data_IF_559414352673
#
_entry.id   IF_559414352673
#
_cell.length_a   1.000
_cell.length_b   1.000
_cell.length_c   1.000
_cell.angle_alpha   90.00
_cell.angle_beta   90.00
_cell.angle_gamma   90.00
#
_symmetry.space_group_name_H-M   'P 1'
#
loop_
_entity.id
_entity.type
_entity.pdbx_description
1 polymer ?
#
# COMPACT_ATOMS: atom_id res chain seq x y z
N UNK A 1 -32.52 -27.08 14.63
CA UNK A 1 -30.78 -27.79 14.28
C UNK A 1 -30.23 -26.43 14.72
N UNK A 2 -29.45 -26.77 16.07
CA UNK A 2 -28.35 -25.59 17.19
C UNK A 2 -27.11 -25.87 16.15
N UNK A 3 -26.58 -24.66 15.02
CA UNK A 3 -26.01 -24.27 14.22
C UNK A 3 -24.40 -24.48 15.18
N UNK A 4 -23.52 -25.89 14.99
CA UNK A 4 -22.60 -25.61 15.51
C UNK A 4 -21.65 -24.13 15.88
N UNK A 5 -20.77 -23.75 16.96
CA UNK A 5 -20.31 -22.36 16.81
C UNK A 5 -19.07 -22.05 15.78
N UNK A 6 -18.65 -23.49 15.24
CA UNK A 6 -17.53 -23.26 14.30
C UNK A 6 -18.39 -22.87 12.83
N UNK A 7 -19.89 -23.37 12.64
CA UNK A 7 -19.92 -23.36 11.36
C UNK A 7 -20.85 -21.43 11.35
N UNK A 8 -21.40 -21.21 12.37
CA UNK A 8 -21.29 -19.99 12.50
C UNK A 8 -20.40 -18.98 12.14
N UNK A 9 -19.29 -19.12 12.34
CA UNK A 9 -17.88 -18.60 12.36
C UNK A 9 -18.05 -18.43 10.67
N UNK A 10 -17.37 -19.52 9.91
CA UNK A 10 -17.54 -19.57 8.66
C UNK A 10 -18.59 -18.66 7.92
N UNK A 11 -19.72 -19.00 8.01
CA UNK A 11 -20.79 -17.83 7.90
C UNK A 11 -20.78 -16.27 7.77
N UNK A 12 -20.21 -16.22 8.90
CA UNK A 12 -19.64 -14.48 9.33
C UNK A 12 -18.64 -14.36 8.87
N UNK A 13 -17.29 -15.22 8.33
CA UNK A 13 -16.31 -14.81 7.61
C UNK A 13 -16.34 -14.35 6.24
N UNK A 14 -17.41 -15.53 5.60
CA UNK A 14 -17.53 -15.64 4.19
C UNK A 14 -18.67 -13.84 3.65
N UNK A 15 -19.60 -13.82 4.91
CA UNK A 15 -20.41 -12.72 4.63
C UNK A 15 -19.06 -11.56 4.53
N UNK A 16 -18.23 -10.92 5.53
CA UNK A 16 -17.31 -10.32 5.56
C UNK A 16 -16.51 -10.34 4.14
N UNK A 17 -16.13 -11.45 3.63
CA UNK A 17 -15.39 -11.76 2.03
C UNK A 17 -16.50 -11.31 1.06
N UNK A 18 -18.08 -11.07 1.29
CA UNK A 18 -18.31 -11.05 0.22
C UNK A 18 -18.57 -9.56 -0.36
N UNK A 19 -18.54 -8.56 1.32
CA UNK A 19 -19.05 -7.42 1.06
C UNK A 19 -17.70 -6.88 1.18
N UNK A 20 -17.02 -7.24 1.49
CA UNK A 20 -14.93 -6.41 0.80
C UNK A 20 -14.26 -6.86 0.07
N UNK A 21 -14.97 -8.16 -0.88
CA UNK A 21 -14.48 -8.58 -2.20
C UNK A 21 -15.35 -7.62 -3.39
N UNK A 22 -16.37 -7.40 -3.22
CA UNK A 22 -17.72 -6.39 -3.85
C UNK A 22 -17.16 -5.49 -3.75
N UNK A 23 -17.01 -4.76 -2.56
CA UNK A 23 -16.29 -3.19 -2.36
C UNK A 23 -14.84 -3.22 -2.86
N UNK A 24 -14.02 -4.24 -2.82
CA UNK A 24 -12.92 -3.97 -3.64
C UNK A 24 -12.99 -3.66 -4.94
N UNK A 25 -14.04 -4.80 -5.79
CA UNK A 25 -14.19 -5.00 -7.35
C UNK A 25 -14.54 -3.21 -7.42
N UNK A 26 -15.31 -3.07 -6.79
CA UNK A 26 -16.07 -1.86 -6.79
C UNK A 26 -14.96 -0.54 -6.45
N UNK A 27 -14.10 -0.46 -6.20
CA UNK A 27 -13.08 0.24 -5.16
C UNK A 27 -12.02 0.35 -7.05
N UNK A 28 -11.44 -0.91 -7.32
CA UNK A 28 -11.03 -0.99 -8.05
C UNK A 28 -11.57 -0.73 -9.70
N UNK A 29 -12.25 -0.72 -10.42
CA UNK A 29 -13.88 -0.22 -11.20
C UNK A 29 -13.14 1.42 -11.08
N UNK A 30 -13.85 1.95 -9.99
CA UNK A 30 -14.07 2.96 -9.70
C UNK A 30 -12.68 4.16 -9.85
N UNK A 31 -11.43 3.30 -9.59
CA UNK A 31 -10.12 3.44 -9.89
C UNK A 31 -9.98 3.74 -10.76
N UNK A 32 -10.00 2.79 -11.94
CA UNK A 32 -9.94 2.77 -13.36
C UNK A 32 -10.57 3.77 -13.54
N UNK A 33 -11.94 4.36 -14.20
CA UNK A 33 -12.43 5.41 -14.65
C UNK A 33 -12.01 6.45 -14.38
N UNK A 34 -12.16 6.70 -12.90
CA UNK A 34 -11.36 8.53 -12.43
C UNK A 34 -9.88 8.45 -13.16
N UNK A 35 -9.05 7.29 -12.98
CA UNK A 35 -7.70 7.73 -13.37
C UNK A 35 -7.78 7.83 -14.83
N UNK A 36 -8.63 7.09 -16.15
CA UNK A 36 -8.83 7.12 -17.44
C UNK A 36 -9.54 8.91 -17.99
N UNK A 37 -10.68 9.22 -16.69
CA UNK A 37 -11.09 10.22 -16.76
C UNK A 37 -10.08 11.32 -17.06
N UNK A 38 -8.78 11.61 -15.89
CA UNK A 38 -7.79 12.63 -15.34
C UNK A 38 -7.06 12.52 -16.95
N UNK A 39 -6.57 11.31 -17.58
CA UNK A 39 -5.86 10.93 -18.53
C UNK A 39 -6.54 11.64 -19.88
N UNK A 40 -8.05 11.17 -20.22
CA UNK A 40 -8.68 12.27 -21.37
C UNK A 40 -9.05 13.68 -20.93
N UNK A 41 -8.89 14.05 -20.01
CA UNK A 41 -8.77 15.95 -18.93
C UNK A 41 -7.68 16.30 -18.55
N UNK A 42 -6.48 16.36 -19.06
CA UNK A 42 -5.59 16.49 -18.22
C UNK A 42 -5.40 18.07 -17.88
N UNK A 43 -6.39 18.73 -17.79
CA UNK A 43 -6.59 20.02 -16.96
C UNK A 43 -6.92 19.81 -15.46
N UNK A 44 -7.72 18.66 -15.45
CA UNK A 44 -7.73 18.21 -13.73
C UNK A 44 -6.97 18.15 -12.80
N UNK A 45 -5.42 18.39 -13.27
CA UNK A 45 -4.66 18.92 -12.21
C UNK A 45 -4.62 20.14 -11.40
N UNK A 46 -5.36 21.02 -12.58
CA UNK A 46 -5.62 22.38 -11.50
C UNK A 46 -6.37 22.00 -10.98
N UNK A 47 -7.37 21.64 -10.48
CA UNK A 47 -8.12 21.22 -9.35
C UNK A 47 -7.82 20.84 -8.47
N UNK A 48 -6.65 20.05 -8.27
CA UNK A 48 -6.04 19.37 -7.26
C UNK A 48 -5.72 20.61 -5.75
N UNK A 49 -5.91 21.96 -6.12
CA UNK A 49 -5.53 22.00 -4.90
C UNK A 49 -6.89 22.26 -4.37
N UNK A 50 -7.64 22.56 -4.98
CA UNK A 50 -9.49 23.01 -4.48
C UNK A 50 -9.84 21.64 -3.92
N UNK A 51 -9.44 20.63 -4.69
CA UNK A 51 -10.01 19.42 -3.71
C UNK A 51 -9.19 19.11 -2.89
N UNK A 52 -7.95 19.54 -2.64
CA UNK A 52 -7.04 19.31 -1.52
C UNK A 52 -7.82 20.54 -0.23
N UNK A 53 -8.33 21.10 -0.96
CA UNK A 53 -8.76 22.00 0.30
C UNK A 53 -10.25 21.52 1.25
N UNK A 54 -11.25 20.76 0.10
CA UNK A 54 -12.50 20.55 0.34
C UNK A 54 -12.18 19.57 1.27
N UNK A 55 -10.92 18.40 0.81
CA UNK A 55 -10.92 17.46 1.63
C UNK A 55 -10.54 17.65 3.01
N UNK A 56 -9.71 18.80 3.32
CA UNK A 56 -9.19 19.48 4.30
C UNK A 56 -10.44 20.02 5.46
N UNK A 57 -10.77 20.11 4.46
CA UNK A 57 -12.46 20.76 5.42
C UNK A 57 -13.47 19.76 5.86
N UNK A 58 -13.37 18.49 4.78
CA UNK A 58 -14.13 17.43 5.27
C UNK A 58 -13.74 16.50 6.53
N UNK A 59 -12.50 16.46 6.35
CA UNK A 59 -11.71 15.68 7.68
C UNK A 59 -11.49 16.96 9.10
N UNK A 60 -11.39 17.75 9.02
CA UNK A 60 -11.54 19.10 9.79
C UNK A 60 -12.88 18.89 10.87
N UNK A 61 -14.31 18.66 10.06
CA UNK A 61 -15.66 18.76 10.61
C UNK A 61 -16.47 17.57 10.80
N UNK A 62 -16.33 16.52 9.55
CA UNK A 62 -16.81 15.07 9.83
C UNK A 62 -15.95 14.20 10.22
N UNK A 63 -14.60 14.10 9.74
CA UNK A 63 -13.75 13.00 9.66
C UNK A 63 -11.94 12.86 10.72
N UNK A 64 -12.30 14.01 11.76
CA UNK A 64 -11.62 14.24 12.87
C UNK A 64 -11.31 13.11 13.29
N UNK A 65 -12.28 11.69 13.58
CA UNK A 65 -12.31 10.60 14.27
C UNK A 65 -11.61 9.62 12.79
N UNK A 66 -11.47 9.72 11.67
CA UNK A 66 -10.44 8.75 10.53
C UNK A 66 -9.18 9.64 9.86
N UNK A 67 -9.09 10.30 10.22
CA UNK A 67 -8.01 10.62 10.10
C UNK A 67 -6.57 10.35 9.57
N UNK A 68 -6.10 9.34 10.72
CA UNK A 68 -5.13 8.81 10.96
C UNK A 68 -5.72 7.33 10.82
N UNK A 69 -5.95 7.12 9.24
CA UNK A 69 -6.57 5.35 9.43
C UNK A 69 -5.70 4.19 10.11
N UNK A 70 -4.73 4.33 9.73
CA UNK A 70 -3.14 2.91 10.27
C UNK A 70 -3.46 3.58 11.58
N UNK A 71 -3.57 4.60 12.09
CA UNK A 71 -3.13 4.96 13.30
C UNK A 71 -4.41 4.10 14.24
N UNK A 72 -5.80 4.47 14.15
CA UNK A 72 -6.91 4.40 14.21
C UNK A 72 -7.02 2.73 14.34
N UNK A 73 -6.58 1.84 12.91
CA UNK A 73 -6.56 0.41 12.87
C UNK A 73 -5.54 0.03 14.45
N UNK A 74 -4.44 0.23 14.48
CA UNK A 74 -3.50 -0.24 15.19
C UNK A 74 -3.65 0.24 16.43
N UNK A 75 -4.57 1.34 16.96
CA UNK A 75 -4.81 1.59 17.90
C UNK A 75 -5.75 0.62 18.58
N UNK A 76 -6.98 0.25 18.03
CA UNK A 76 -8.03 -0.57 18.31
C UNK A 76 -7.21 -2.19 18.63
N UNK A 77 -6.15 -2.45 18.65
CA UNK A 77 -5.56 -3.73 19.03
C UNK A 77 -4.69 -3.60 20.39
N UNK A 78 -4.24 -2.02 20.73
CA UNK A 78 -3.68 -1.85 21.66
C UNK A 78 -4.40 -1.42 23.00
N UNK A 79 -5.86 -0.63 23.17
CA UNK A 79 -6.40 -0.05 23.59
C UNK A 79 -7.88 -0.86 23.45
N UNK A 80 -8.39 -0.91 24.39
CA UNK A 80 -9.51 -2.03 24.68
C UNK A 80 -10.83 -1.16 24.49
N UNK A 81 -10.70 0.57 25.01
CA UNK A 81 -11.81 1.82 24.37
C UNK A 81 -12.08 2.49 22.86
N UNK A 82 -10.61 2.13 22.56
CA UNK A 82 -10.39 2.18 20.70
C UNK A 82 -11.64 1.65 20.07
N UNK A 83 -12.12 2.41 19.10
CA UNK A 83 -13.24 1.83 18.09
C UNK A 83 -12.84 2.63 16.70
N UNK A 84 -13.13 1.43 15.81
CA UNK A 84 -12.99 2.14 14.49
C UNK A 84 -14.14 2.05 13.75
N UNK A 85 -14.48 3.98 13.37
CA UNK A 85 -15.57 4.30 13.22
C UNK A 85 -16.05 3.80 11.81
N UNK A 86 -17.45 3.83 11.88
CA UNK A 86 -18.23 3.06 10.45
C UNK A 86 -18.09 3.42 9.70
N UNK A 87 -17.65 5.22 9.67
CA UNK A 87 -17.77 5.92 8.47
C UNK A 87 -16.14 6.14 7.75
N UNK A 88 -15.38 5.20 8.38
CA UNK A 88 -13.68 5.07 7.85
C UNK A 88 -13.72 4.65 6.46
N UNK A 89 -14.78 3.52 6.08
CA UNK A 89 -14.73 2.91 4.80
C UNK A 89 -14.63 3.87 3.87
N UNK A 90 -16.10 4.74 3.78
CA UNK A 90 -16.55 5.62 2.69
C UNK A 90 -16.08 6.75 2.69
N UNK A 91 -15.11 6.74 3.69
CA UNK A 91 -14.41 8.58 3.68
C UNK A 91 -13.06 8.21 3.15
N UNK A 92 -12.28 6.82 3.14
CA UNK A 92 -11.00 6.64 2.58
C UNK A 92 -11.51 6.20 1.32
N UNK A 93 -12.27 5.51 0.83
CA UNK A 93 -12.94 5.48 -0.37
C UNK A 93 -12.75 6.46 -1.10
N UNK A 94 -13.73 7.32 -1.34
CA UNK A 94 -13.95 9.00 -1.66
C UNK A 94 -13.17 9.83 -1.79
N UNK A 95 -12.45 9.87 -0.92
CA UNK A 95 -10.99 10.83 -0.71
C UNK A 95 -9.83 10.01 -1.53
N UNK A 96 -9.60 8.45 -1.70
CA UNK A 96 -9.04 8.18 -2.50
C UNK A 96 -9.05 7.84 -3.97
N UNK A 97 -10.10 7.66 -4.37
CA UNK A 97 -10.95 8.67 -5.45
C UNK A 97 -10.59 9.64 -5.89
N UNK A 98 -10.91 10.88 -5.00
CA UNK A 98 -10.50 11.72 -5.58
C UNK A 98 -9.05 12.38 -5.49
N UNK A 99 -8.27 11.75 -4.79
CA UNK A 99 -6.93 11.65 -4.81
C UNK A 99 -6.49 11.58 -6.31
N UNK A 100 -7.02 10.54 -6.29
CA UNK A 100 -6.76 9.93 -8.31
C UNK A 100 -7.35 10.72 -9.46
N UNK A 101 -8.26 11.36 -8.78
CA UNK A 101 -8.98 11.90 -10.52
C UNK A 101 -8.16 12.95 -10.51
N UNK A 102 -7.51 13.80 -9.29
CA UNK A 102 -6.79 14.86 -9.94
C UNK A 102 -5.56 14.87 -9.50
N UNK A 103 -4.98 13.85 -9.87
CA UNK A 103 -3.01 13.67 -9.97
C UNK A 103 -2.36 13.24 -8.90
N UNK A 104 -3.12 13.21 -7.51
CA UNK A 104 -2.33 13.19 -6.40
C UNK A 104 -1.83 11.82 -6.53
N UNK A 105 -0.58 11.42 -6.45
CA UNK A 105 0.63 10.17 -5.81
C UNK A 105 0.16 9.42 -5.03
N UNK A 106 -0.65 8.41 -4.82
CA UNK A 106 -0.73 7.70 -4.43
C UNK A 106 -1.04 6.35 -4.37
N UNK A 107 -1.02 5.20 -3.50
CA UNK A 107 -1.66 3.43 -4.06
C UNK A 107 -3.01 3.68 -3.77
N UNK A 108 -3.45 2.38 -3.75
CA UNK A 108 -4.61 1.72 -3.72
C UNK A 108 -4.91 1.07 -2.59
N UNK A 109 -3.70 0.19 -2.26
CA UNK A 109 -4.01 -0.57 -1.29
C UNK A 109 -4.18 -0.71 -0.08
N UNK A 110 -3.18 0.23 0.58
CA UNK A 110 -3.54 0.83 1.95
C UNK A 110 -4.93 1.47 2.30
N UNK A 111 -5.64 2.17 0.72
CA UNK A 111 -7.05 2.08 1.24
C UNK A 111 -8.19 0.88 1.24
N UNK A 112 -7.46 -0.07 0.62
CA UNK A 112 -8.36 -1.31 0.57
C UNK A 112 -7.95 -2.20 2.12
N UNK A 113 -6.68 -1.97 2.69
CA UNK A 113 -6.40 -2.15 4.43
C UNK A 113 -7.36 -1.53 5.54
N UNK A 114 -7.31 0.02 4.69
CA UNK A 114 -8.36 0.24 5.69
C UNK A 114 -9.72 0.34 5.51
N UNK A 115 -10.36 0.30 4.05
CA UNK A 115 -11.55 -0.48 4.08
C UNK A 115 -12.35 -1.78 4.96
N UNK A 116 -11.30 -2.84 4.51
CA UNK A 116 -11.25 -3.87 4.98
C UNK A 116 -11.53 -3.71 6.47
N UNK A 117 -10.54 -3.15 7.04
CA UNK A 117 -10.99 -3.12 8.73
C UNK A 117 -12.02 -2.41 8.82
N UNK A 118 -12.49 -0.95 8.23
CA UNK A 118 -13.72 -0.47 8.51
C UNK A 118 -14.90 -1.31 8.58
N UNK A 119 -15.09 -2.10 7.65
CA UNK A 119 -16.39 -3.20 7.37
C UNK A 119 -16.46 -3.66 8.10
N UNK A 120 -14.88 -4.77 8.14
CA UNK A 120 -15.19 -5.84 9.33
C UNK A 120 -15.53 -4.94 11.18
N UNK A 121 -15.03 -4.02 11.63
CA UNK A 121 -15.17 -3.29 12.49
C UNK A 121 -16.47 -3.00 12.71
N UNK A 122 -17.37 -2.47 11.85
CA UNK A 122 -18.28 -2.24 11.38
C UNK A 122 -19.47 -3.55 11.78
N UNK A 123 -19.48 -4.77 10.88
CA UNK A 123 -19.99 -5.81 11.16
C UNK A 123 -20.09 -6.96 12.36
N UNK A 124 -18.24 -6.43 13.34
CA UNK A 124 -18.20 -6.88 14.23
C UNK A 124 -19.08 -6.55 15.24
N UNK A 125 -19.60 -5.15 15.21
CA UNK A 125 -20.24 -4.80 16.63
C UNK A 125 -22.16 -6.02 16.85
N UNK A 126 -22.45 -6.14 15.67
CA UNK A 126 -23.49 -7.28 15.20
C UNK A 126 -23.03 -8.49 15.47
N UNK A 127 -22.03 -9.11 15.56
CA UNK A 127 -21.89 -10.99 15.66
C UNK A 127 -20.87 -11.07 16.25
N UNK A 128 -20.11 -10.21 17.13
CA UNK A 128 -19.16 -10.66 17.79
C UNK A 128 -19.67 -10.29 19.43
N UNK A 129 -19.14 -11.28 20.16
CA UNK A 129 -19.54 -10.68 21.92
C UNK A 129 -18.83 -10.58 22.58
N UNK A 130 -17.19 -10.82 21.98
CA UNK A 130 -16.13 -10.74 23.03
C UNK A 130 -15.08 -9.67 22.16
N UNK A 131 -13.99 -8.75 22.94
CA UNK A 131 -12.87 -8.11 21.63
C UNK A 131 -12.21 -9.14 20.95
N UNK A 132 -11.62 -10.38 21.94
CA UNK A 132 -11.25 -11.13 20.69
C UNK A 132 -11.80 -11.33 19.42
N UNK A 133 -12.90 -11.58 19.72
CA UNK A 133 -13.69 -11.99 17.96
C UNK A 133 -13.76 -10.68 17.27
N UNK A 134 -14.15 -9.30 18.29
CA UNK A 134 -14.33 -8.77 17.12
C UNK A 134 -13.16 -8.13 16.66
N UNK A 135 -11.41 -8.35 17.50
CA UNK A 135 -10.11 -8.47 16.45
C UNK A 135 -10.29 -9.25 15.04
N UNK A 136 -10.32 -10.55 15.51
CA UNK A 136 -10.74 -11.35 14.79
C UNK A 136 -10.89 -11.15 13.42
N UNK A 137 -12.14 -10.44 13.88
CA UNK A 137 -13.07 -9.85 12.16
C UNK A 137 -11.84 -8.58 11.41
N UNK A 138 -11.38 -7.79 12.26
CA UNK A 138 -10.95 -6.92 12.02
C UNK A 138 -9.13 -7.28 11.46
N UNK A 139 -8.80 -8.17 11.58
CA UNK A 139 -7.75 -9.16 10.99
C UNK A 139 -8.18 -9.73 9.85
N UNK A 140 -9.26 -10.52 9.59
CA UNK A 140 -9.60 -10.86 8.43
C UNK A 140 -9.85 -9.61 7.70
N UNK A 141 -10.75 -8.75 7.94
CA UNK A 141 -11.06 -7.38 7.31
C UNK A 141 -9.73 -6.99 6.51
N UNK A 142 -8.68 -6.63 7.21
CA UNK A 142 -7.73 -6.56 6.53
C UNK A 142 -6.85 -7.09 5.65
N UNK A 143 -7.09 -8.63 5.98
CA UNK A 143 -6.38 -10.01 4.72
C UNK A 143 -7.32 -9.79 3.47
N UNK A 144 -8.72 -10.01 4.08
CA UNK A 144 -9.69 -9.46 2.61
C UNK A 144 -9.06 -8.64 1.86
N UNK A 145 -9.27 -7.16 2.51
CA UNK A 145 -9.07 -6.01 1.82
C UNK A 145 -7.89 -5.95 1.04
N UNK A 146 -6.80 -6.34 1.77
CA UNK A 146 -5.48 -6.28 1.11
C UNK A 146 -5.34 -7.73 -0.13
N UNK A 147 -5.77 -8.85 0.52
CA UNK A 147 -5.69 -9.92 -0.61
C UNK A 147 -6.25 -9.64 -1.93
N UNK A 148 -7.98 -9.05 -1.92
CA UNK A 148 -8.65 -8.80 -3.44
C UNK A 148 -8.36 -7.54 -4.14
N UNK A 149 -7.75 -6.42 -3.57
CA UNK A 149 -6.94 -5.47 -4.59
C UNK A 149 -5.68 -5.89 -4.74
N UNK A 150 -4.68 -6.34 -4.29
CA UNK A 150 -3.69 -7.10 -4.42
C UNK A 150 -3.71 -8.13 -5.77
N UNK A 151 -4.81 -8.86 -5.42
CA UNK A 151 -4.51 -10.59 -5.89
C UNK A 151 -3.51 -11.59 -5.74
N UNK A 152 -3.12 -11.01 -3.91
CA UNK A 152 -2.28 -12.34 -3.13
C UNK A 152 -2.55 -12.37 -1.97
N UNK A 153 -3.49 -13.46 -2.02
CA UNK A 153 -4.55 -13.53 -0.82
C UNK A 153 -3.51 -14.18 0.48
N UNK A 154 -2.68 -15.29 0.05
CA UNK A 154 -1.33 -15.68 1.13
C UNK A 154 -0.93 -14.63 1.76
N UNK A 155 -0.24 -13.62 0.97
CA UNK A 155 0.49 -12.54 1.71
C UNK A 155 -0.94 -11.30 2.12
N UNK A 156 -2.14 -11.49 1.84
CA UNK A 156 -2.58 -10.57 2.42
C UNK A 156 -2.89 -11.19 4.04
N UNK A 157 -3.29 -12.95 4.12
CA UNK A 157 -3.15 -12.91 5.28
C UNK A 157 -2.43 -12.68 6.20
N UNK A 158 -0.72 -13.44 5.93
CA UNK A 158 0.29 -12.82 6.99
C UNK A 158 0.33 -11.39 7.21
N UNK A 159 -0.13 -10.25 6.02
CA UNK A 159 0.31 -9.09 6.45
C UNK A 159 -0.76 -8.39 7.63
N UNK A 160 -2.21 -8.82 7.89
CA UNK A 160 -2.79 -8.12 8.52
C UNK A 160 -2.45 -8.55 9.70
N UNK A 161 -1.70 -9.98 10.47
CA UNK A 161 -1.14 -10.13 11.54
C UNK A 161 0.14 -9.40 11.54
N UNK A 162 1.39 -9.04 10.79
CA UNK A 162 2.19 -8.55 11.04
C UNK A 162 2.15 -7.10 10.87
N UNK A 163 1.24 -6.45 10.03
CA UNK A 163 0.74 -5.21 10.21
C UNK A 163 0.59 -4.71 11.69
N UNK A 164 -0.24 -5.65 12.26
CA UNK A 164 -0.39 -5.17 13.55
C UNK A 164 0.14 -5.85 14.81
N UNK A 165 1.47 -6.52 14.08
CA UNK A 165 2.41 -6.50 15.38
C UNK A 165 2.46 -8.09 16.06
N UNK A 166 1.04 -9.00 15.62
CA UNK A 166 0.70 -10.16 16.21
C UNK A 166 1.30 -11.58 15.71
N UNK A 167 1.45 -12.17 16.17
CA UNK A 167 1.94 -13.70 15.97
C UNK A 167 1.47 -14.03 14.92
N UNK A 168 2.18 -14.62 13.78
CA UNK A 168 1.61 -14.86 12.17
C UNK A 168 1.20 -16.32 12.19
N UNK A 169 1.90 -17.32 13.16
CA UNK A 169 1.51 -18.47 13.61
C UNK A 169 0.78 -18.99 14.68
N UNK A 170 -0.51 -17.97 14.63
CA UNK A 170 -1.90 -18.19 15.76
C UNK A 170 -3.04 -18.42 15.01
N UNK A 171 -4.02 -19.11 16.00
CA UNK A 171 -5.29 -19.25 15.16
C UNK A 171 -5.63 -18.32 14.46
N UNK A 172 -5.61 -17.25 14.26
CA UNK A 172 -6.01 -16.14 13.49
C UNK A 172 -5.67 -16.37 11.94
N UNK A 173 -5.09 -17.45 12.09
CA UNK A 173 -3.89 -17.37 10.49
C UNK A 173 -5.35 -18.16 10.02
N UNK A 174 -5.66 -18.99 9.61
CA UNK A 174 -6.53 -19.84 9.08
C UNK A 174 -7.80 -18.70 8.55
N UNK A 175 -8.37 -17.99 9.72
CA UNK A 175 -9.49 -17.15 9.36
C UNK A 175 -8.94 -15.93 8.42
N UNK A 176 -8.30 -15.42 8.53
CA UNK A 176 -7.68 -14.18 7.48
C UNK A 176 -7.27 -14.68 6.29
N UNK A 177 -7.02 -16.11 5.87
CA UNK A 177 -6.37 -16.79 4.95
C UNK A 177 -7.83 -17.18 4.01
N UNK A 178 -8.42 -17.67 4.79
CA UNK A 178 -9.86 -18.08 4.20
C UNK A 178 -10.71 -16.78 3.97
N UNK A 179 -10.78 -15.72 4.49
CA UNK A 179 -11.76 -14.43 4.19
C UNK A 179 -10.52 -13.96 2.84
N UNK A 180 -9.51 -13.30 2.72
CA UNK A 180 -8.63 -12.96 2.00
C UNK A 180 -8.62 -14.12 0.90
N UNK A 181 -8.86 -15.29 0.90
CA UNK A 181 -9.10 -16.17 -0.27
C UNK A 181 -10.57 -15.84 -0.69
N UNK A 182 -11.72 -16.13 -0.15
CA UNK A 182 -12.66 -15.76 -0.66
C UNK A 182 -12.77 -14.48 -1.16
N UNK A 183 -12.49 -13.41 -0.26
CA UNK A 183 -12.56 -11.86 -1.15
C UNK A 183 -12.17 -11.79 -2.20
N UNK A 184 -10.82 -12.38 -2.60
CA UNK A 184 -9.88 -12.12 -3.94
C UNK A 184 -10.91 -12.98 -4.85
N UNK A 185 -11.45 -14.24 -4.36
CA UNK A 185 -12.45 -14.75 -5.63
C UNK A 185 -13.18 -13.91 -6.18
N UNK A 186 -13.96 -13.62 -4.95
CA UNK A 186 -15.27 -12.99 -4.77
C UNK A 186 -15.33 -11.21 -6.25
N UNK A 187 -13.75 -10.76 -5.27
CA UNK A 187 -12.96 -9.67 -6.44
C UNK A 187 -13.03 -9.88 -7.67
N UNK A 188 -12.83 -10.78 -8.05
CA UNK A 188 -12.78 -11.46 -9.85
C UNK A 188 -13.78 -11.35 -10.02
N UNK A 189 -14.44 -11.90 -9.17
CA UNK A 189 -16.31 -12.53 -9.82
C UNK A 189 -16.94 -11.33 -10.41
N UNK A 190 -16.29 -10.27 -10.15
CA UNK A 190 -17.38 -8.69 -10.70
C UNK A 190 -16.21 -8.45 -11.82
N UNK A 191 -15.29 -9.37 -12.43
CA UNK A 191 -14.66 -9.16 -13.78
C UNK A 191 -13.62 -7.86 -13.54
N UNK A 192 -13.58 -7.93 -12.60
CA UNK A 192 -11.86 -7.25 -11.84
C UNK A 192 -10.41 -7.30 -12.38
N UNK A 193 -9.85 -7.02 -13.23
CA UNK A 193 -8.49 -7.51 -13.36
C UNK A 193 -7.50 -6.90 -12.36
N UNK A 194 -6.51 -7.79 -11.93
CA UNK A 194 -5.47 -7.82 -10.79
C UNK A 194 -4.08 -6.57 -11.88
N UNK A 195 -3.33 -5.93 -11.82
CA UNK A 195 -2.19 -5.45 -12.30
C UNK A 195 -1.41 -7.12 -12.52
N UNK A 196 -1.18 -6.92 -14.07
CA UNK A 196 -0.23 -8.73 -14.35
C UNK A 196 1.25 -8.25 -14.27
N UNK A 197 2.44 -9.03 -13.58
CA UNK A 197 3.67 -8.95 -13.64
C UNK A 197 4.05 -10.01 -14.29
N UNK A 198 5.39 -9.72 -14.78
CA UNK A 198 6.43 -11.06 -15.05
C UNK A 198 6.59 -11.95 -14.73
N UNK A 199 6.73 -13.16 -14.30
CA UNK A 199 7.35 -14.08 -14.22
C UNK A 199 8.18 -13.93 -13.86
N UNK A 200 9.46 -14.03 -13.27
CA UNK A 200 10.62 -13.50 -13.47
C UNK A 200 11.49 -15.30 -13.32
N UNK A 201 12.44 -15.45 -14.12
CA UNK A 201 13.27 -16.48 -14.32
C UNK A 201 14.33 -16.41 -13.19
N UNK A 202 14.89 -17.03 -12.32
CA UNK A 202 16.45 -17.16 -12.05
C UNK A 202 17.36 -17.68 -12.92
N UNK A 203 18.09 -16.91 -13.08
CA UNK A 203 19.19 -17.57 -13.67
C UNK A 203 20.12 -18.59 -13.01
N UNK A 204 21.04 -19.83 -13.43
CA UNK A 204 20.95 -20.62 -12.95
C UNK A 204 22.60 -20.68 -13.10
N UNK A 205 23.04 -20.92 -11.45
CA UNK A 205 24.90 -20.88 -11.60
C UNK A 205 25.12 -19.65 -11.54
N UNK A 206 24.28 -18.58 -10.93
CA UNK A 206 25.17 -17.30 -11.22
C UNK A 206 25.80 -16.52 -9.88
N UNK A 207 26.95 -16.87 -8.92
CA UNK A 207 27.57 -16.93 -7.89
C UNK A 207 28.07 -15.26 -7.93
N UNK A 208 28.23 -15.11 -8.97
CA UNK A 208 28.33 -13.38 -9.17
C UNK A 208 27.18 -12.72 -8.76
N UNK A 209 25.95 -13.33 -8.79
CA UNK A 209 25.03 -12.02 -8.53
C UNK A 209 24.29 -12.11 -6.87
N UNK A 210 25.15 -12.49 -6.28
CA UNK A 210 24.95 -12.70 -4.68
C UNK A 210 25.65 -11.29 -4.29
N UNK A 211 26.91 -10.78 -4.73
CA UNK A 211 27.36 -9.74 -4.40
C UNK A 211 26.64 -8.28 -4.75
N UNK A 212 26.04 -8.60 -6.14
CA UNK A 212 24.88 -7.66 -6.03
C UNK A 212 23.87 -7.70 -5.90
N UNK A 213 23.01 -8.71 -5.07
CA UNK A 213 22.20 -8.36 -4.52
C UNK A 213 22.39 -8.02 -3.10
N UNK A 214 23.31 -8.23 -2.48
CA UNK A 214 23.83 -7.46 -1.16
C UNK A 214 24.02 -5.94 -1.45
N UNK A 215 24.64 -5.60 -2.22
CA UNK A 215 24.75 -4.24 -3.27
C UNK A 215 23.32 -3.81 -3.13
N UNK A 216 22.59 -4.14 -3.78
CA UNK A 216 21.06 -3.56 -4.01
C UNK A 216 20.19 -3.69 -2.64
N UNK A 217 20.20 -4.42 -2.03
CA UNK A 217 19.97 -4.40 -0.68
C UNK A 217 20.37 -3.54 0.40
N UNK A 218 21.71 -3.15 0.25
CA UNK A 218 22.45 -1.93 1.12
C UNK A 218 21.61 -0.12 0.59
N UNK A 219 21.72 -0.34 -0.52
CA UNK A 219 21.07 1.29 -1.34
C UNK A 219 19.37 1.31 -1.29
N UNK A 220 18.75 -0.27 -1.34
CA UNK A 220 17.16 -0.56 -0.83
C UNK A 220 17.62 0.59 0.34
N UNK A 221 17.92 -0.34 1.19
CA UNK A 221 17.83 0.37 2.89
C UNK A 221 17.89 1.85 2.99
N UNK A 222 19.33 1.89 2.00
CA UNK A 222 19.41 3.63 2.56
C UNK A 222 18.72 4.73 1.85
N UNK A 223 18.08 4.10 0.60
CA UNK A 223 16.68 4.71 0.27
C UNK A 223 15.47 5.11 1.10
N UNK A 224 15.56 3.58 1.41
CA UNK A 224 14.30 3.43 2.21
C UNK A 224 14.28 4.40 3.69
N UNK A 225 15.50 4.21 4.48
CA UNK A 225 15.78 4.80 5.63
C UNK A 225 15.51 6.53 5.06
N UNK A 226 16.21 6.86 4.20
CA UNK A 226 15.92 8.27 3.45
C UNK A 226 14.36 8.36 3.37
N UNK A 227 13.60 7.84 2.88
CA UNK A 227 11.58 7.89 2.59
C UNK A 227 10.78 7.44 3.87
N UNK A 228 11.02 7.38 4.48
CA UNK A 228 10.82 7.08 6.14
C UNK A 228 10.91 8.64 6.63
N UNK A 229 12.62 8.82 7.12
CA UNK A 229 12.77 10.08 7.36
C UNK A 229 12.35 11.57 6.52
N UNK A 230 12.07 11.54 5.81
CA UNK A 230 11.77 12.61 4.74
C UNK A 230 9.95 12.21 4.99
N UNK A 231 9.30 11.55 4.94
CA UNK A 231 7.87 11.30 5.03
C UNK A 231 7.75 11.90 6.41
N UNK A 232 8.61 11.55 7.34
CA UNK A 232 8.17 12.05 8.79
C UNK A 232 7.70 13.44 8.84
N UNK A 233 9.39 14.15 8.40
CA UNK A 233 9.61 15.35 8.85
C UNK A 233 9.07 15.84 7.91
N UNK A 234 8.56 15.77 6.45
CA UNK A 234 7.84 16.76 5.75
C UNK A 234 6.33 16.54 6.72
N UNK A 235 5.55 15.50 7.01
CA UNK A 235 4.57 15.35 7.25
C UNK A 235 4.61 16.42 8.47
N UNK A 236 5.47 16.07 9.47
CA UNK A 236 5.32 17.07 10.90
C UNK A 236 5.75 18.69 10.09
N UNK A 237 6.55 18.55 9.73
CA UNK A 237 6.51 20.43 9.37
C UNK A 237 5.26 20.57 8.99
N UNK A 238 4.82 19.94 8.00
CA UNK A 238 3.31 20.41 7.26
C UNK A 238 2.39 20.74 8.01
N UNK A 239 2.00 19.75 9.25
CA UNK A 239 1.31 19.71 10.48
C UNK A 239 1.55 21.12 11.34
N UNK A 240 2.64 21.64 11.50
CA UNK A 240 3.46 22.61 12.12
C UNK A 240 3.17 23.62 11.29
N UNK A 241 3.70 24.11 10.45
CA UNK A 241 3.49 25.48 9.16
C UNK A 241 2.16 25.48 9.23
N UNK A 242 1.47 24.63 8.72
CA UNK A 242 0.09 25.04 8.09
C UNK A 242 -1.30 23.67 9.04
N UNK A 243 -1.38 24.09 10.35
CA UNK A 243 -2.02 23.20 11.32
C UNK A 243 -3.44 23.41 10.73
N UNK A 244 -4.08 24.20 9.77
CA UNK A 244 -5.57 24.47 9.07
C UNK A 244 -5.15 23.00 7.87
N UNK A 245 -6.10 22.12 8.32
CA UNK A 245 -5.90 21.01 7.55
C UNK A 245 -6.67 21.38 5.59
N UNK A 246 -7.49 22.36 5.89
CA UNK A 246 -7.85 22.82 4.16
C UNK A 246 -6.53 24.01 3.47
N UNK A 247 -6.11 24.16 4.44
CA UNK A 247 -4.59 25.15 3.67
C UNK A 247 -3.68 24.63 3.80
N UNK A 248 -3.33 23.08 4.49
CA UNK A 248 -2.54 22.77 3.73
C UNK A 248 -2.68 21.45 2.62
N UNK A 249 -3.55 20.86 2.07
CA UNK A 249 -4.24 20.39 1.25
C UNK A 249 -4.27 21.21 0.11
N UNK A 250 -4.47 22.69 0.38
CA UNK A 250 -4.46 23.28 -0.83
C UNK A 250 -2.91 23.49 -1.23
N UNK A 251 -2.00 23.95 0.09
CA UNK A 251 -0.85 24.18 -0.49
C UNK A 251 -0.19 23.24 -1.35
N UNK A 252 -0.11 21.70 -0.65
CA UNK A 252 0.27 20.55 -0.96
C UNK A 252 -0.64 20.14 -2.43
N UNK A 253 -1.20 20.22 -3.11
CA UNK A 253 -1.66 20.57 -4.05
C UNK A 253 -1.20 21.72 -5.30
N UNK A 254 -0.73 22.89 -4.85
CA UNK A 254 -0.40 23.55 -5.62
C UNK A 254 1.52 22.83 -5.32
N UNK A 255 1.59 22.34 -4.32
CA UNK A 255 3.52 21.92 -4.65
C UNK A 255 3.56 20.87 -5.54
N UNK A 256 2.05 19.50 -5.66
CA UNK A 256 2.60 18.50 -6.81
C UNK A 256 2.33 19.51 -8.32
N UNK A 257 1.30 20.55 -8.27
CA UNK A 257 1.58 21.01 -9.64
C UNK A 257 3.14 21.50 -10.14
N UNK A 258 3.28 22.28 -9.17
CA UNK A 258 4.75 22.75 -9.13
C UNK A 258 6.01 21.48 -9.71
N UNK A 259 5.95 20.59 -9.21
CA UNK A 259 6.23 18.99 -9.18
C UNK A 259 6.29 18.87 -10.68
N UNK A 260 5.15 18.77 -10.78
CA UNK A 260 4.34 18.19 -12.47
C UNK A 260 5.19 18.82 -13.71
N UNK A 261 5.22 20.57 -13.36
CA UNK A 261 5.72 21.20 -14.02
C UNK A 261 7.53 21.19 -14.25
N UNK A 262 7.84 21.25 -13.29
CA UNK A 262 9.47 20.54 -13.02
C UNK A 262 9.82 19.47 -13.80
N UNK A 263 9.09 18.09 -13.40
CA UNK A 263 9.03 17.04 -13.85
C UNK A 263 8.89 17.09 -15.45
N UNK A 264 7.75 17.93 -16.23
CA UNK A 264 7.56 17.85 -17.81
C UNK A 264 6.91 16.68 -17.96
N UNK A 265 6.85 15.61 -17.09
CA UNK A 265 5.65 14.60 -17.27
C UNK A 265 4.49 14.16 -16.17
N UNK A 266 3.91 13.50 -16.39
CA UNK A 266 2.71 13.04 -15.49
C UNK A 266 3.04 11.42 -15.18
N UNK A 267 4.48 10.69 -15.04
CA UNK A 267 4.55 9.60 -14.58
C UNK A 267 4.62 9.20 -13.43
N UNK A 268 4.82 10.36 -12.50
CA UNK A 268 4.52 10.30 -11.76
C UNK A 268 3.61 10.52 -10.32
N UNK A 269 2.56 11.57 -11.21
CA UNK A 269 1.04 11.18 -10.68
C UNK A 269 0.33 10.02 -10.11
N UNK A 270 -0.82 9.61 -9.64
CA UNK A 270 -1.78 9.00 -9.39
C UNK A 270 -0.89 7.46 -8.62
N UNK A 271 -1.66 6.44 -9.69
CA UNK A 271 -0.58 5.23 -9.41
C UNK A 271 0.79 4.45 -9.94
N UNK A 272 0.84 4.95 -11.24
CA UNK A 272 1.87 4.56 -12.21
C UNK A 272 2.00 3.11 -12.33
N UNK A 273 0.55 2.47 -12.62
CA UNK A 273 0.44 1.32 -13.18
C UNK A 273 -0.31 1.28 -14.32
N UNK A 274 -1.04 2.20 -15.02
CA UNK A 274 -2.05 2.43 -16.29
C UNK A 274 -0.79 3.76 -17.26
N UNK A 275 -0.66 3.25 -18.43
CA UNK A 275 -0.23 4.34 -19.62
C UNK A 275 -1.33 4.98 -19.76
N UNK A 276 -0.93 6.37 -19.62
CA UNK A 276 -1.12 7.70 -20.39
C UNK A 276 -0.83 7.58 -21.68
N UNK A 277 -0.04 7.35 -22.32
CA UNK A 277 0.49 6.98 -23.55
C UNK A 277 1.57 6.36 -23.58
N UNK A 278 2.33 6.01 -24.69
CA UNK A 278 2.97 4.56 -25.47
C UNK A 278 4.49 4.86 -24.26
N UNK A 279 4.76 6.69 -24.16
CA UNK A 279 6.38 6.59 -23.56
C UNK A 279 6.06 6.64 -21.76
N UNK A 280 4.86 6.48 -21.61
CA UNK A 280 4.61 6.40 -20.18
C UNK A 280 5.62 5.57 -19.68
N UNK A 281 6.12 6.13 -17.97
CA UNK A 281 6.46 5.52 -17.32
C UNK A 281 5.96 4.44 -16.37
N UNK A 282 5.98 3.63 -16.74
CA UNK A 282 4.67 2.60 -15.40
C UNK A 282 5.73 1.57 -15.17
N UNK A 283 5.12 0.84 -13.77
CA UNK A 283 5.56 -0.30 -12.87
C UNK A 283 5.69 -1.42 -14.03
N UNK A 284 4.83 -1.82 -15.05
CA UNK A 284 5.09 -3.07 -15.67
C UNK A 284 6.16 -2.81 -16.42
N UNK A 285 6.49 -1.25 -16.58
CA UNK A 285 7.67 -1.15 -17.94
C UNK A 285 8.88 -0.85 -16.87
N UNK A 286 9.04 -0.43 -16.21
CA UNK A 286 10.04 -0.34 -15.09
C UNK A 286 10.71 -2.40 -14.51
N UNK A 287 10.01 -2.73 -15.23
CA UNK A 287 10.00 -4.87 -14.87
C UNK A 287 10.71 -4.93 -16.59
N UNK A 288 10.74 -4.57 -17.94
CA UNK A 288 10.46 -4.87 -18.49
C UNK A 288 12.19 -5.06 -18.42
N UNK A 289 13.01 -6.02 -19.62
CA UNK A 289 14.50 -5.85 -20.10
C UNK A 289 15.13 -4.34 -20.69
N UNK A 290 13.61 -4.42 -21.57
CA UNK A 290 14.31 -2.60 -22.46
C UNK A 290 14.06 -1.67 -22.45
N UNK A 291 13.38 -1.35 -21.13
CA UNK A 291 13.61 -0.05 -20.24
C UNK A 291 14.80 0.40 -19.69
N UNK A 292 15.47 1.02 -20.00
CA UNK A 292 16.10 2.13 -19.07
C UNK A 292 15.32 3.32 -18.29
N UNK A 293 15.18 3.16 -17.40
CA UNK A 293 14.75 4.27 -15.99
C UNK A 293 15.25 5.70 -15.76
N UNK A 294 15.18 6.39 -16.11
CA UNK A 294 16.18 7.69 -15.29
C UNK A 294 16.06 7.73 -14.11
N UNK A 295 18.00 7.70 -14.03
CA UNK A 295 18.31 7.34 -12.76
C UNK A 295 17.71 7.94 -11.42
N UNK A 296 16.86 9.53 -11.89
CA UNK A 296 16.23 10.15 -11.18
C UNK A 296 14.41 9.96 -10.99
N UNK A 297 13.85 8.80 -11.59
CA UNK A 297 13.07 8.52 -11.71
C UNK A 297 11.83 8.44 -10.12
N UNK A 298 13.27 7.24 -9.26
CA UNK A 298 12.53 7.61 -8.08
C UNK A 298 12.48 8.37 -7.08
N UNK A 299 12.96 8.92 -7.49
CA UNK A 299 13.54 10.35 -6.57
C UNK A 299 12.14 11.46 -6.95
N UNK A 300 11.94 11.65 -7.97
CA UNK A 300 10.51 12.40 -8.51
C UNK A 300 9.43 11.69 -8.11
N UNK A 301 8.82 10.01 -7.85
CA UNK A 301 8.03 9.46 -7.26
C UNK A 301 7.84 9.51 -5.94
N UNK A 302 9.27 9.62 -5.56
CA UNK A 302 8.95 9.89 -3.82
C UNK A 302 8.53 11.26 -3.67
N UNK A 303 9.52 12.33 -4.35
CA UNK A 303 8.68 13.37 -3.77
C UNK A 303 7.81 14.30 -4.02
N UNK A 304 6.58 13.39 -5.02
CA UNK A 304 5.28 13.65 -5.12
C UNK A 304 4.61 13.20 -4.38
N UNK A 305 4.48 11.71 -3.63
CA UNK A 305 4.29 10.94 -3.09
C UNK A 305 4.76 11.19 -1.35
N UNK A 306 5.81 11.94 -1.03
CA UNK A 306 5.60 12.12 0.20
C UNK A 306 4.77 13.81 0.09
N UNK A 307 4.69 14.33 -1.16
CA UNK A 307 3.76 15.80 -0.81
C UNK A 307 2.45 15.11 -0.66
N UNK A 308 2.14 14.65 -1.82
CA UNK A 308 1.01 13.87 -1.69
C UNK A 308 -0.12 14.05 0.02
N UNK A 309 0.93 12.58 0.42
CA UNK A 309 0.35 11.87 1.98
C UNK A 309 0.23 12.99 2.82
N UNK A 310 1.52 13.39 2.69
CA UNK A 310 1.94 14.76 3.97
C UNK A 310 1.14 16.29 3.72
N UNK A 311 0.46 16.59 2.82
CA UNK A 311 -0.48 17.65 2.48
C UNK A 311 -1.82 17.06 3.44
N UNK A 312 -1.70 15.56 3.70
CA UNK A 312 -3.31 15.32 3.73
C UNK A 312 -4.43 14.73 2.71
N UNK A 313 -4.03 14.23 1.64
CA UNK A 313 -4.67 13.61 0.51
C UNK A 313 -4.67 12.43 1.03
N UNK A 314 -5.51 11.27 0.38
CA UNK A 314 -5.83 10.15 0.92
C UNK A 314 -5.72 8.97 0.07
N UNK A 315 -4.72 7.86 0.20
CA UNK A 315 -4.36 6.97 -0.65
C UNK A 315 -3.59 6.10 0.31
N UNK A 316 -2.96 4.89 -0.25
CA UNK A 316 -1.82 4.13 0.22
C UNK A 316 -0.93 4.75 -0.33
N UNK A 317 0.39 3.56 0.49
CA UNK A 317 1.86 3.83 -0.03
C UNK A 317 2.60 2.88 -1.21
N UNK A 318 1.62 1.70 -0.82
CA UNK A 318 2.21 0.44 -1.85
C UNK A 318 2.35 0.62 -3.03
N UNK A 319 1.71 1.54 -3.64
CA UNK A 319 2.02 1.21 -5.19
C UNK A 319 3.13 2.49 -5.38
N UNK A 320 2.90 3.47 -5.08
CA UNK A 320 4.53 4.67 -5.08
C UNK A 320 5.49 3.38 -4.30
N UNK A 321 5.64 2.89 -3.47
CA UNK A 321 7.18 2.22 -2.69
C UNK A 321 7.34 1.14 -3.70
N UNK A 322 6.59 0.76 -4.51
CA UNK A 322 6.77 -0.67 -5.57
C UNK A 322 6.95 0.03 -6.71
N UNK A 323 6.50 1.74 -6.99
CA UNK A 323 7.53 2.08 -8.38
C UNK A 323 8.92 2.78 -8.05
N UNK A 324 9.11 2.83 -6.72
CA UNK A 324 10.48 3.76 -6.45
C UNK A 324 11.63 2.49 -6.07
N UNK A 325 11.03 1.21 -5.68
CA UNK A 325 11.64 0.32 -5.43
C UNK A 325 12.27 -0.33 -6.89
N UNK A 326 11.43 -0.60 -7.88
CA UNK A 326 11.35 -1.65 -9.25
C UNK A 326 12.02 0.13 -10.15
N UNK A 327 12.02 1.57 -9.95
CA UNK A 327 13.02 2.07 -10.72
C UNK A 327 14.29 2.21 -9.99
N UNK A 328 14.67 1.93 -8.75
CA UNK A 328 15.70 2.32 -8.25
C UNK A 328 16.28 0.61 -8.86
N UNK A 329 16.04 -0.37 -8.78
CA UNK A 329 16.48 -1.93 -9.01
C UNK A 329 16.52 -2.11 -10.87
N UNK A 330 15.89 -1.09 -11.55
CA UNK A 330 16.05 -1.07 -12.84
C UNK A 330 17.23 -0.22 -12.82
N UNK A 331 17.73 0.82 -12.50
CA UNK A 331 19.00 1.61 -12.54
C UNK A 331 19.97 0.90 -12.24
N UNK A 332 20.00 -0.25 -11.21
CA UNK A 332 21.16 -0.50 -10.55
C UNK A 332 21.44 -1.56 -11.33
N UNK A 333 20.33 -2.39 -11.60
CA UNK A 333 20.70 -3.44 -12.91
C UNK A 333 21.55 -2.82 -14.09
N UNK A 334 21.40 -2.23 -14.71
CA UNK A 334 21.90 -1.37 -15.61
C UNK A 334 23.28 -1.29 -15.15
N UNK A 335 23.44 -0.45 -14.28
CA UNK A 335 24.98 -0.19 -13.99
C UNK A 335 25.78 -1.01 -13.19
N UNK A 336 25.00 -2.15 -12.92
CA UNK A 336 25.98 -3.57 -12.42
C UNK A 336 26.10 -4.85 -13.68
N UNK A 337 25.28 -4.50 -14.44
CA UNK A 337 24.91 -5.55 -15.55
C UNK A 337 24.53 -6.77 -15.05
N UNK A 338 23.62 -6.30 -14.44
CA UNK A 338 22.45 -7.91 -14.04
C UNK A 338 21.64 -7.43 -14.72
N UNK A 339 20.61 -8.83 -14.72
CA UNK A 339 19.12 -9.01 -15.40
C UNK A 339 17.89 -7.86 -14.71
N UNK A 340 17.37 -6.95 -15.34
CA UNK A 340 16.97 -6.10 -15.22
C UNK A 340 15.40 -6.13 -14.51
N UNK A 341 14.92 -7.59 -14.86
CA UNK A 341 13.64 -8.00 -14.76
C UNK A 341 13.81 -8.36 -13.47
N UNK A 342 14.81 -9.42 -13.09
CA UNK A 342 15.14 -9.84 -11.76
C UNK A 342 15.53 -8.72 -10.84
N UNK A 343 16.52 -7.56 -11.12
CA UNK A 343 16.33 -6.50 -9.77
C UNK A 343 15.62 -5.70 -9.54
N UNK A 344 14.98 -5.32 -10.70
CA UNK A 344 13.79 -4.56 -10.73
C UNK A 344 12.16 -5.07 -9.44
N UNK A 345 12.17 -6.14 -9.99
CA UNK A 345 11.12 -7.13 -9.22
C UNK A 345 11.24 -7.17 -7.61
N UNK A 346 12.76 -7.78 -7.50
CA UNK A 346 13.36 -8.26 -6.37
C UNK A 346 13.30 -6.96 -5.27
N UNK A 347 13.90 -5.49 -6.03
CA UNK A 347 13.62 -4.49 -5.65
C UNK A 347 11.96 -3.08 -5.01
N UNK A 348 11.50 -3.92 -6.21
CA UNK A 348 9.98 -3.54 -6.08
C UNK A 348 9.72 -3.90 -4.45
N UNK A 349 9.70 -5.27 -4.24
CA UNK A 349 9.27 -6.16 -3.28
C UNK A 349 9.93 -5.39 -1.78
N UNK A 350 11.82 -5.64 -1.90
CA UNK A 350 12.12 -5.49 -0.59
C UNK A 350 12.43 -4.30 -0.58
N UNK A 351 12.14 -3.18 -0.82
CA UNK A 351 11.89 -2.01 -0.90
C UNK A 351 10.47 -1.51 0.36
N UNK A 352 9.45 -2.16 0.05
CA UNK A 352 8.07 -2.84 0.22
C UNK A 352 8.73 -3.26 2.02
N UNK A 353 9.27 -3.85 1.74
CA UNK A 353 9.43 -4.81 2.91
C UNK A 353 10.18 -3.58 4.08
N UNK A 354 11.34 -3.19 3.72
CA UNK A 354 12.28 -2.01 4.32
C UNK A 354 11.43 -1.00 4.84
N UNK A 355 10.60 -0.58 4.21
CA UNK A 355 9.56 0.45 4.81
C UNK A 355 8.63 0.51 5.60
N UNK A 356 7.62 -0.91 5.05
CA UNK A 356 6.68 -0.91 6.05
C UNK A 356 6.44 -1.87 7.44
N UNK A 357 8.12 -2.28 7.13
CA UNK A 357 8.12 -3.63 8.32
C UNK A 357 7.62 -4.55 8.42
N UNK A 358 7.47 -5.50 7.21
CA UNK A 358 6.71 -6.45 6.93
C UNK A 358 7.40 -7.67 6.30
N UNK A 359 8.43 -8.11 6.87
CA UNK A 359 9.23 -8.56 5.79
C UNK A 359 8.45 -10.14 5.30
N UNK A 360 8.15 -11.13 6.04
CA UNK A 360 6.62 -12.21 5.52
C UNK A 360 5.93 -11.96 4.63
N UNK A 361 5.12 -10.75 5.02
CA UNK A 361 4.32 -10.74 4.21
C UNK A 361 4.64 -10.26 2.56
N UNK A 362 5.88 -9.67 2.88
CA UNK A 362 6.36 -9.02 1.50
C UNK A 362 6.75 -10.22 0.64
N UNK A 363 7.64 -11.02 1.64
CA UNK A 363 8.19 -12.10 0.81
C UNK A 363 7.21 -12.65 0.19
N UNK A 364 5.98 -13.35 0.57
CA UNK A 364 5.11 -14.04 0.09
C UNK A 364 4.30 -13.43 -0.84
N UNK A 365 4.49 -12.58 -0.82
CA UNK A 365 3.56 -11.53 -1.92
C UNK A 365 4.91 -11.28 -3.16
N UNK A 366 5.98 -11.14 -2.87
CA UNK A 366 6.71 -11.37 -3.95
C UNK A 366 6.97 -12.76 -4.71
N UNK A 367 6.24 -13.62 -3.94
CA UNK A 367 6.39 -15.23 -4.27
C UNK A 367 4.91 -15.32 -5.45
N UNK A 368 3.67 -14.85 -4.65
CA UNK A 368 2.40 -14.40 -5.47
C UNK A 368 2.41 -14.12 -6.95
N UNK A 369 3.19 -13.05 -6.69
CA UNK A 369 3.39 -11.80 -7.87
C UNK A 369 4.29 -12.40 -9.17
N UNK A 370 5.69 -12.82 -8.96
CA UNK A 370 6.51 -12.95 -9.52
C UNK A 370 6.97 -14.50 -9.57
N UNK A 371 6.46 -14.79 -9.12
CA UNK A 371 7.07 -16.53 -9.09
C UNK A 371 7.77 -17.28 -7.66
N UNK A 372 7.97 -18.54 -7.88
CA UNK A 372 8.22 -18.77 -6.40
C UNK A 372 9.79 -19.34 -6.89
N UNK A 373 10.50 -19.18 -8.32
CA UNK A 373 11.83 -19.21 -8.90
C UNK A 373 12.60 -18.24 -7.81
N UNK A 374 12.29 -17.23 -7.96
CA UNK A 374 12.97 -15.76 -7.06
C UNK A 374 13.16 -15.93 -4.91
N UNK A 375 12.34 -17.38 -5.09
CA UNK A 375 11.91 -17.22 -3.26
C UNK A 375 12.97 -16.90 -2.62
N UNK A 376 14.65 -17.62 -3.25
CA UNK A 376 15.84 -17.82 -2.17
C UNK A 376 16.80 -16.36 -2.35
N UNK A 377 16.40 -15.03 -3.19
CA UNK A 377 17.34 -14.00 -3.32
C UNK A 377 16.69 -13.27 -3.03
N UNK A 378 14.90 -13.25 -3.12
CA UNK A 378 14.13 -12.18 -2.73
C UNK A 378 13.86 -12.47 -0.90
N UNK A 379 14.02 -13.37 -0.45
CA UNK A 379 14.60 -13.69 1.00
C UNK A 379 15.75 -12.73 1.19
N UNK A 380 16.88 -13.46 0.84
CA UNK A 380 18.16 -13.07 1.34
C UNK A 380 17.97 -11.13 1.09
N UNK A 381 17.69 -10.38 0.03
CA UNK A 381 17.28 -8.70 -0.22
C UNK A 381 16.08 -8.31 0.61
N UNK A 382 15.14 -8.98 0.55
CA UNK A 382 14.49 -8.06 1.73
C UNK A 382 14.89 -8.66 3.20
N UNK A 383 15.91 -9.33 3.70
CA UNK A 383 16.03 -9.28 4.98
C UNK A 383 17.01 -8.24 5.31
N UNK A 384 18.22 -8.37 5.06
CA UNK A 384 19.04 -7.22 4.88
C UNK A 384 18.43 -5.89 4.11
N UNK A 385 17.61 -5.90 3.69
CA UNK A 385 17.13 -4.16 3.51
C UNK A 385 16.01 -4.19 4.62
N UNK A 386 15.39 -4.97 4.96
CA UNK A 386 14.77 -4.57 6.67
C UNK A 386 15.23 -4.01 7.48
N UNK A 387 16.40 -5.04 7.90
CA UNK A 387 17.51 -4.77 9.02
C UNK A 387 18.09 -3.59 8.95
N UNK A 388 18.73 -3.17 7.60
CA UNK A 388 19.50 -2.08 7.37
C UNK A 388 18.71 -1.16 7.50
N UNK A 389 17.67 -0.58 6.91
CA UNK A 389 16.68 0.54 7.03
C UNK A 389 16.32 0.68 8.38
N UNK A 390 16.48 -0.20 9.52
CA UNK A 390 16.28 0.35 10.88
C UNK A 390 15.45 0.18 11.30
N UNK A 391 14.75 0.37 12.84
CA UNK A 391 13.50 -0.12 13.36
C UNK A 391 12.74 0.87 13.42
N UNK A 392 12.67 1.99 12.80
CA UNK A 392 11.27 3.01 12.05
C UNK A 392 10.25 2.39 10.87
N UNK A 393 9.57 2.47 10.92
CA UNK A 393 8.20 2.26 10.26
C UNK A 393 8.07 3.74 9.49
N UNK A 394 7.13 3.36 7.89
CA UNK A 394 6.56 4.45 7.78
C UNK A 394 5.26 4.74 8.70
N UNK A 395 4.77 4.07 9.27
CA UNK A 395 3.68 3.83 9.72
C UNK A 395 4.36 4.53 11.60
N UNK A 396 4.14 5.11 11.95
CA UNK A 396 4.43 6.08 13.28
C UNK A 396 3.99 5.45 14.23
N UNK A 397 3.11 4.52 14.38
CA UNK A 397 2.00 4.23 15.35
C UNK A 397 2.40 2.42 15.63
N UNK A 398 3.13 2.02 14.52
CA UNK A 398 4.12 0.77 14.92
C UNK A 398 5.29 0.48 15.61
N UNK A 399 5.99 1.90 15.70
CA UNK A 399 7.37 1.93 16.70
C UNK A 399 6.66 1.98 17.95
N UNK A 400 5.79 2.71 18.49
CA UNK A 400 4.90 2.79 19.76
C UNK A 400 4.86 1.19 19.98
N UNK A 401 4.50 0.37 19.41
CA UNK A 401 4.29 -0.90 19.97
C UNK A 401 5.64 -1.88 20.35
N UNK A 402 6.41 -1.46 19.67
CA UNK A 402 8.26 -2.41 19.62
C UNK A 402 8.66 -1.42 21.01
N UNK A 403 8.33 -0.88 21.30
CA UNK A 403 8.60 -0.24 22.82
C UNK A 403 8.02 -0.50 23.99
N UNK A 404 6.68 -1.01 23.75
CA UNK A 404 5.45 -1.47 25.59
C UNK A 404 5.85 -2.93 25.29
N UNK A 405 7.12 -3.71 24.70
CA UNK A 405 6.93 -4.96 24.41
C UNK A 405 8.53 -5.74 24.75
N UNK A 406 9.22 -4.61 25.06
CA UNK A 406 10.52 -4.75 25.70
C UNK A 406 10.57 -4.43 26.75
#
# INVERSE_FOLDING_TARGET
>A
MKISKSFKWVIVLLVVAVIIGSTAAFFLWALDVVTQNRFENPWMIWLLPLVGCAMGFYYRFHGKKVHSANALILDNFQNDTSRIPSCLAPSILIATLATHAFGGSAGREGTAVQMGAGIAASLARFVASTRDAQHLLVYSGIAAGFGAVFGTPLAGAIFALEFTRHKILSRNLLPCLFTALAAHYICLSWGTAHTLYPSIQFPSNNFSLLWKFIALAGILALAGRFFISASHLTTKKFQTWFPHEAVRGTLGGILIIVLFLWAGTGDYLGLGVMEENKSSLTLSKLLSPDIHAPANAWLWKLAFTIVTLSAGYKGGEVTPLFFIGSALGNSIAWYLGAPVTLFAGIAMIAFFAGTTKTPYASWMMGIELLGWKIFAPLALVIWITTKLSGKKSIYPSQGAIATSAE
#
